data_IF_103418293430
#
_entry.id   IF_103418293430
#
_cell.length_a   1.000
_cell.length_b   1.000
_cell.length_c   1.000
_cell.angle_alpha   90.00
_cell.angle_beta   90.00
_cell.angle_gamma   90.00
#
_symmetry.space_group_name_H-M   'P 1'
#
loop_
_entity.id
_entity.type
_entity.pdbx_description
1 polymer ?
#
# COMPACT_ATOMS: atom_id res chain seq x y z
N UNK A 1 -3.72 22.69 4.33
CA UNK A 1 -2.52 22.43 3.51
C UNK A 1 -3.23 20.95 3.19
N UNK A 2 -3.67 20.58 2.35
CA UNK A 2 -3.91 18.89 2.77
C UNK A 2 -3.99 18.32 1.17
N UNK A 3 -3.24 17.38 0.45
CA UNK A 3 -2.90 16.47 -0.43
C UNK A 3 -4.48 16.50 -1.18
N UNK A 4 -5.82 15.97 -0.82
CA UNK A 4 -6.79 16.60 -1.43
C UNK A 4 -7.70 17.97 -2.04
N UNK A 5 -6.90 19.00 -1.14
CA UNK A 5 -7.32 20.20 -1.78
C UNK A 5 -6.53 20.81 -3.08
N UNK A 6 -5.08 20.03 -3.02
CA UNK A 6 -4.04 20.88 -3.67
C UNK A 6 -3.44 20.04 -5.02
N UNK A 7 -3.43 18.73 -4.77
CA UNK A 7 -3.46 17.26 -6.02
C UNK A 7 -4.28 16.63 -6.50
N UNK A 8 -5.97 17.73 -6.95
CA UNK A 8 -6.99 16.97 -7.55
C UNK A 8 -6.51 16.06 -8.67
N UNK A 9 -5.48 16.28 -9.42
CA UNK A 9 -5.46 15.86 -10.86
C UNK A 9 -4.09 15.30 -10.74
N UNK A 10 -3.72 14.96 -9.63
CA UNK A 10 -2.47 14.43 -9.78
C UNK A 10 -1.96 12.81 -9.03
N UNK A 11 -3.56 12.26 -8.86
CA UNK A 11 -3.72 10.92 -7.96
C UNK A 11 -2.39 9.74 -8.08
N UNK A 12 -2.24 10.01 -9.58
CA UNK A 12 -0.89 9.54 -9.94
C UNK A 12 0.39 9.23 -9.62
N UNK A 13 0.82 10.62 -9.02
CA UNK A 13 2.04 11.11 -8.53
C UNK A 13 1.60 10.80 -6.36
N UNK A 14 0.30 10.66 -6.14
CA UNK A 14 0.30 10.67 -5.36
C UNK A 14 0.36 8.79 -5.15
N UNK A 15 -0.31 8.25 -5.92
CA UNK A 15 0.22 7.04 -6.02
C UNK A 15 1.72 6.46 -5.75
N UNK A 16 2.44 7.11 -6.64
CA UNK A 16 3.67 7.02 -6.39
C UNK A 16 4.45 7.45 -5.37
N UNK A 17 4.12 7.94 -4.69
CA UNK A 17 4.68 8.69 -3.44
C UNK A 17 4.41 7.52 -2.39
N UNK A 18 2.96 7.05 -2.15
CA UNK A 18 2.79 6.28 -1.44
C UNK A 18 3.72 4.70 -1.31
N UNK A 19 3.28 4.40 -2.86
CA UNK A 19 4.47 3.28 -3.43
C UNK A 19 6.20 3.42 -2.86
N UNK A 20 6.65 4.61 -3.09
CA UNK A 20 7.80 4.67 -2.50
C UNK A 20 8.02 4.67 -1.40
N UNK A 21 7.05 5.28 -0.26
CA UNK A 21 7.23 4.97 1.28
C UNK A 21 6.95 3.52 1.39
N UNK A 22 6.28 2.84 0.86
CA UNK A 22 5.72 1.04 1.05
C UNK A 22 7.54 0.93 0.82
N UNK A 23 8.27 0.79 -0.86
CA UNK A 23 9.47 0.49 -0.79
C UNK A 23 10.49 0.59 0.47
N UNK A 24 10.74 1.86 0.89
CA UNK A 24 11.29 2.31 1.94
C UNK A 24 11.23 1.39 2.90
N UNK A 25 9.76 1.17 3.71
CA UNK A 25 9.66 -0.25 4.52
C UNK A 25 9.90 -1.27 4.34
N UNK A 26 10.14 -1.51 2.81
CA UNK A 26 10.49 -3.06 2.95
C UNK A 26 11.89 -3.06 2.87
N UNK A 27 12.91 -2.28 2.31
CA UNK A 27 14.33 -1.88 2.27
C UNK A 27 14.41 -1.71 3.79
N UNK A 28 13.82 -0.56 4.76
CA UNK A 28 13.93 -0.95 6.25
C UNK A 28 14.05 -2.16 7.00
N UNK A 29 12.91 -3.00 6.54
CA UNK A 29 12.42 -4.20 6.94
C UNK A 29 13.79 -4.89 6.47
N UNK A 30 14.57 -5.06 5.15
CA UNK A 30 15.77 -5.96 5.28
C UNK A 30 16.54 -5.85 5.49
N UNK A 31 16.90 -4.44 5.89
CA UNK A 31 18.17 -3.95 6.97
C UNK A 31 17.82 -4.58 8.29
N UNK A 32 16.65 -4.55 8.86
CA UNK A 32 16.89 -5.10 10.15
C UNK A 32 16.63 -6.70 10.23
N UNK A 33 16.60 -7.03 9.15
CA UNK A 33 16.41 -8.73 8.59
C UNK A 33 17.95 -8.99 8.59
N UNK A 34 18.96 -8.38 7.95
CA UNK A 34 20.60 -8.86 7.87
C UNK A 34 21.23 -8.18 9.03
N UNK A 35 20.69 -7.26 10.02
CA UNK A 35 21.24 -6.88 11.08
C UNK A 35 21.01 -7.67 12.13
N UNK A 36 19.62 -8.63 12.46
CA UNK A 36 19.51 -9.70 13.19
C UNK A 36 19.72 -10.90 12.93
N UNK A 37 20.30 -11.02 11.71
CA UNK A 37 21.34 -12.55 10.89
C UNK A 37 22.52 -12.42 11.42
N UNK A 38 23.00 -11.09 11.52
CA UNK A 38 24.73 -10.52 11.87
C UNK A 38 24.82 -10.82 13.58
N UNK A 39 23.67 -10.73 14.12
CA UNK A 39 23.71 -10.88 15.88
C UNK A 39 23.77 -12.11 16.14
N UNK A 40 22.59 -12.73 15.37
CA UNK A 40 22.59 -14.20 15.04
C UNK A 40 23.81 -15.04 15.09
N UNK A 41 24.57 -14.68 14.18
CA UNK A 41 25.76 -15.07 13.84
C UNK A 41 27.10 -14.81 15.28
N UNK A 42 26.97 -13.84 15.46
CA UNK A 42 27.96 -13.55 15.95
C UNK A 42 27.95 -13.95 17.91
N UNK A 43 26.35 -13.91 18.07
CA UNK A 43 25.75 -14.91 19.21
C UNK A 43 26.65 -16.56 19.15
N UNK A 44 25.72 -17.24 18.13
CA UNK A 44 26.25 -18.64 17.54
C UNK A 44 27.96 -18.80 18.06
N UNK A 45 28.86 -17.68 17.42
CA UNK A 45 30.46 -18.02 16.90
C UNK A 45 30.79 -17.55 18.45
N UNK A 46 29.95 -16.99 19.55
CA UNK A 46 30.44 -17.14 21.04
C UNK A 46 30.40 -18.10 21.98
N UNK A 47 29.41 -18.61 21.34
CA UNK A 47 28.63 -19.75 22.25
C UNK A 47 29.50 -21.10 21.81
N UNK A 48 30.04 -21.33 20.55
CA UNK A 48 30.77 -22.32 20.66
C UNK A 48 32.60 -21.83 20.92
N UNK A 49 32.80 -20.76 20.98
CA UNK A 49 34.09 -20.26 21.69
C UNK A 49 33.60 -20.64 22.81
N UNK A 50 33.20 -20.46 23.87
CA UNK A 50 32.66 -20.23 25.22
C UNK A 50 32.87 -21.88 25.07
N UNK A 51 31.99 -23.27 24.44
CA UNK A 51 31.64 -24.09 24.71
C UNK A 51 33.01 -25.01 24.67
N UNK A 52 33.89 -24.61 23.56
CA UNK A 52 35.26 -25.66 23.35
C UNK A 52 35.69 -25.13 24.34
N UNK A 53 35.94 -23.92 24.69
CA UNK A 53 36.72 -23.32 25.99
C UNK A 53 36.37 -23.44 27.08
N UNK A 54 35.09 -23.89 27.85
CA UNK A 54 35.02 -24.84 29.15
C UNK A 54 34.76 -26.01 29.11
N UNK A 55 34.75 -27.03 27.97
CA UNK A 55 35.40 -28.35 27.79
C UNK A 55 36.86 -28.41 27.71
N UNK A 56 38.07 -27.48 27.41
CA UNK A 56 39.28 -27.17 27.33
C UNK A 56 39.57 -27.16 29.12
N UNK A 57 38.84 -26.25 29.50
CA UNK A 57 38.81 -25.96 31.43
C UNK A 57 38.50 -27.06 32.04
N UNK A 58 37.39 -28.41 31.92
CA UNK A 58 37.10 -28.92 32.71
C UNK A 58 38.31 -30.57 32.62
N UNK A 59 38.76 -30.47 31.33
CA UNK A 59 39.85 -31.41 31.29
C UNK A 59 41.43 -30.85 32.02
N UNK A 60 41.73 -29.80 31.89
CA UNK A 60 42.91 -29.22 32.79
C UNK A 60 42.57 -28.81 34.24
N UNK A 61 41.59 -28.75 34.51
CA UNK A 61 41.09 -28.57 35.97
C UNK A 61 41.49 -29.62 37.13
N UNK A 62 42.03 -31.23 36.59
CA UNK A 62 42.13 -31.92 37.20
C UNK A 62 43.59 -32.11 37.15
N UNK A 63 44.36 -31.63 36.49
CA UNK A 63 45.87 -31.59 36.38
C UNK A 63 46.18 -29.99 37.25
N UNK A 64 45.18 -28.70 37.49
CA UNK A 64 45.51 -27.87 38.10
C UNK A 64 45.02 -27.51 39.56
N UNK A 65 44.62 -28.82 39.99
CA UNK A 65 44.43 -28.66 41.33
C UNK A 65 45.36 -29.31 42.18
N UNK A 66 45.72 -30.44 41.54
CA UNK A 66 46.61 -31.77 42.42
C UNK A 66 48.01 -31.71 42.29
N UNK A 67 48.40 -31.27 41.10
CA UNK A 67 49.88 -31.49 40.37
C UNK A 67 50.29 -32.67 39.83
N UNK A 68 51.15 -32.77 39.88
CA UNK A 68 51.67 -34.24 39.13
C UNK A 68 51.57 -35.21 39.89
N UNK A 69 51.38 -35.48 41.20
CA UNK A 69 51.17 -36.35 41.84
C UNK A 69 49.98 -36.74 42.72
N UNK A 70 48.65 -37.46 42.33
CA UNK A 70 47.87 -37.60 42.90
C UNK A 70 48.54 -38.25 44.30
N UNK A 71 47.87 -37.67 45.33
CA UNK A 71 48.03 -38.97 46.31
C UNK A 71 46.63 -40.40 46.13
N UNK A 72 46.89 -41.11 46.37
CA UNK A 72 45.58 -41.96 46.67
C UNK A 72 43.83 -41.35 47.19
N UNK A 73 44.33 -40.75 48.18
CA UNK A 73 43.40 -40.25 48.78
C UNK A 73 42.90 -38.72 48.76
N UNK A 74 43.03 -37.88 47.23
CA UNK A 74 42.50 -36.55 46.89
C UNK A 74 41.27 -37.20 45.81
N UNK A 75 40.30 -37.94 46.27
CA UNK A 75 39.03 -37.90 45.36
C UNK A 75 38.16 -36.90 45.32
N UNK A 76 38.46 -36.13 46.26
CA UNK A 76 37.37 -35.11 46.36
C UNK A 76 38.83 -33.53 46.57
N UNK A 77 39.03 -33.09 45.36
CA UNK A 77 40.06 -32.10 45.59
C UNK A 77 38.60 -31.43 44.92
N UNK A 78 38.30 -30.47 45.62
CA UNK A 78 37.97 -29.16 45.59
C UNK A 78 38.33 -28.22 44.15
N UNK A 79 37.95 -28.63 43.01
CA UNK A 79 38.38 -28.28 41.94
C UNK A 79 37.93 -26.68 41.89
N UNK A 80 36.93 -26.21 42.58
CA UNK A 80 36.67 -24.83 42.81
C UNK A 80 38.13 -23.93 44.00
N UNK A 81 38.87 -24.56 44.70
CA UNK A 81 39.80 -24.13 45.46
C UNK A 81 40.89 -23.04 44.65
N UNK A 82 41.09 -23.35 43.41
CA UNK A 82 41.98 -22.58 42.38
C UNK A 82 41.40 -21.03 42.01
N UNK A 83 42.41 -20.12 42.30
CA UNK A 83 41.43 -18.42 42.06
C UNK A 83 41.65 -18.60 40.62
N UNK A 84 42.67 -19.04 39.94
CA UNK A 84 42.58 -18.91 38.39
C UNK A 84 41.32 -19.59 37.76
N UNK A 85 41.14 -20.54 38.34
CA UNK A 85 40.02 -21.62 37.46
C UNK A 85 38.63 -20.59 37.65
N UNK A 86 38.55 -20.58 39.02
CA UNK A 86 37.51 -19.63 39.54
C UNK A 86 37.39 -18.17 38.48
N UNK A 87 38.74 -17.48 38.36
CA UNK A 87 38.50 -16.51 37.58
C UNK A 87 38.12 -16.60 36.43
N UNK A 88 38.74 -17.56 35.21
CA UNK A 88 38.72 -18.08 34.17
C UNK A 88 37.00 -18.54 33.65
N UNK A 89 36.44 -19.48 34.32
CA UNK A 89 34.80 -19.67 34.58
C UNK A 89 34.13 -18.30 34.85
N UNK A 90 34.28 -17.59 35.56
CA UNK A 90 33.33 -16.41 35.45
C UNK A 90 33.85 -15.53 34.00
N UNK A 91 35.11 -15.35 33.55
CA UNK A 91 35.03 -14.66 32.23
C UNK A 91 34.40 -15.81 31.28
N UNK A 92 33.98 -17.40 31.33
CA UNK A 92 33.62 -18.17 30.61
C UNK A 92 32.35 -17.78 30.55
N UNK A 93 31.61 -17.77 32.13
CA UNK A 93 30.32 -17.14 32.49
C UNK A 93 29.75 -15.67 31.40
N UNK A 94 30.71 -14.76 31.60
CA UNK A 94 30.23 -13.55 31.44
C UNK A 94 30.64 -13.12 29.92
N UNK A 95 31.59 -14.07 28.87
CA UNK A 95 30.96 -14.26 27.80
C UNK A 95 30.11 -14.84 27.03
N UNK A 96 29.49 -16.47 27.77
CA UNK A 96 28.38 -16.91 27.44
C UNK A 96 26.95 -16.11 27.38
N UNK A 97 26.96 -15.39 28.67
CA UNK A 97 25.88 -14.16 29.03
C UNK A 97 26.07 -13.05 27.67
N UNK A 98 27.20 -12.53 27.24
CA UNK A 98 26.81 -11.99 26.30
C UNK A 98 26.18 -12.41 24.72
N UNK A 99 26.65 -13.34 24.71
CA UNK A 99 25.96 -14.46 23.72
C UNK A 99 24.62 -14.51 23.69
N UNK A 100 23.97 -14.78 25.15
CA UNK A 100 22.88 -14.97 25.37
C UNK A 100 21.93 -13.98 24.65
N UNK A 101 22.73 -12.20 25.53
CA UNK A 101 22.11 -11.37 25.15
C UNK A 101 22.03 -10.97 23.75
N UNK A 102 22.69 -11.28 22.87
CA UNK A 102 23.40 -10.80 21.15
C UNK A 102 22.10 -11.59 20.70
N UNK A 103 21.41 -12.95 21.34
CA UNK A 103 20.49 -13.84 20.50
C UNK A 103 19.57 -13.35 21.05
N UNK A 104 18.56 -13.10 22.25
CA UNK A 104 17.85 -12.57 22.25
C UNK A 104 17.75 -11.18 21.76
N UNK A 105 18.68 -10.29 21.81
CA UNK A 105 18.53 -8.97 20.76
C UNK A 105 18.10 -9.25 18.96
N UNK A 106 18.95 -10.25 18.50
CA UNK A 106 18.28 -10.85 17.35
C UNK A 106 16.82 -11.12 17.02
N UNK A 107 16.16 -11.69 18.37
CA UNK A 107 15.07 -12.10 18.49
C UNK A 107 14.48 -11.11 18.12
N UNK A 108 14.39 -10.01 19.24
CA UNK A 108 13.98 -9.01 19.22
C UNK A 108 13.74 -8.09 18.05
N UNK A 109 14.57 -8.18 17.10
CA UNK A 109 14.78 -7.13 15.85
C UNK A 109 14.18 -7.64 14.82
N UNK A 110 13.97 -9.14 15.28
CA UNK A 110 13.36 -9.96 14.41
C UNK A 110 11.39 -10.02 14.47
N UNK A 111 10.63 -10.28 15.80
CA UNK A 111 9.57 -10.09 16.02
C UNK A 111 9.28 -8.94 16.41
N UNK A 112 9.54 -8.21 17.15
CA UNK A 112 9.12 -6.69 17.18
C UNK A 112 9.23 -5.81 16.16
N UNK A 113 10.64 -5.72 15.43
CA UNK A 113 10.22 -4.74 14.35
C UNK A 113 10.10 -5.41 13.11
N UNK A 114 10.72 -6.39 12.40
CA UNK A 114 10.72 -6.65 10.88
C UNK A 114 9.03 -7.53 10.78
N UNK A 115 8.66 -7.86 11.84
CA UNK A 115 7.47 -8.89 11.61
C UNK A 115 6.57 -7.58 11.16
N UNK A 116 6.64 -6.49 12.67
CA UNK A 116 5.77 -5.19 12.76
C UNK A 116 5.49 -4.61 10.98
N UNK A 117 6.80 -4.16 10.88
CA UNK A 117 7.37 -3.09 9.48
C UNK A 117 6.22 -4.11 8.90
N UNK A 118 6.78 -5.37 8.70
CA UNK A 118 6.16 -6.18 7.25
C UNK A 118 4.71 -6.30 7.50
N UNK A 119 4.12 -6.40 8.53
CA UNK A 119 2.66 -6.13 8.51
C UNK A 119 2.13 -4.96 8.28
N UNK A 120 2.63 -3.93 8.98
CA UNK A 120 2.46 -2.36 8.28
C UNK A 120 2.42 -2.23 6.67
N UNK A 121 3.39 -2.58 5.77
CA UNK A 121 3.75 -2.44 4.74
C UNK A 121 2.46 -3.35 3.53
N UNK A 122 2.80 -4.91 4.07
CA UNK A 122 1.22 -5.28 3.45
C UNK A 122 0.03 -4.45 3.89
N UNK A 123 -0.72 -4.00 5.05
CA UNK A 123 -1.59 -3.41 5.03
C UNK A 123 -1.81 -2.65 4.18
N UNK A 124 -0.40 -1.23 4.00
CA UNK A 124 -0.21 -0.43 3.40
C UNK A 124 -0.61 -0.14 1.95
N UNK A 125 0.02 -1.68 1.35
CA UNK A 125 0.14 -2.26 0.03
C UNK A 125 -1.29 -2.65 -0.80
N UNK A 126 -2.13 -3.00 0.37
CA UNK A 126 -3.71 -3.49 0.37
C UNK A 126 -4.61 -2.42 0.64
N UNK A 127 -4.42 -1.30 1.13
CA UNK A 127 -5.31 -0.15 1.56
C UNK A 127 -5.21 0.93 -0.23
N UNK A 128 -3.89 0.74 -0.40
CA UNK A 128 -3.15 1.73 -1.52
C UNK A 128 -3.78 1.08 -3.35
N UNK A 129 -3.41 -0.57 -2.79
CA UNK A 129 -5.07 -0.87 -4.08
C UNK A 129 -5.98 -0.47 -4.61
N UNK A 130 -6.50 -0.53 -3.44
CA UNK A 130 -8.13 -0.07 -2.52
C UNK A 130 -8.58 1.01 -3.47
N UNK A 131 -7.40 2.04 -2.92
CA UNK A 131 -7.36 3.67 -3.43
C UNK A 131 -7.39 3.55 -4.64
N UNK A 132 -6.76 3.25 -5.39
CA UNK A 132 -6.29 2.66 -6.76
C UNK A 132 -7.58 2.80 -7.53
N UNK A 133 -7.74 1.14 -7.19
CA UNK A 133 -9.38 0.56 -7.43
C UNK A 133 -10.76 1.47 -7.79
N UNK A 134 -10.45 2.25 -6.65
CA UNK A 134 -11.61 3.41 -6.00
C UNK A 134 -11.51 4.47 -7.59
N UNK A 135 -10.17 5.20 -7.25
CA UNK A 135 -10.07 6.18 -8.13
C UNK A 135 -10.41 6.04 -9.59
N UNK A 136 -10.07 4.64 -10.15
CA UNK A 136 -10.32 4.27 -10.99
C UNK A 136 -11.73 4.05 -11.58
N UNK A 137 -12.62 3.39 -10.43
CA UNK A 137 -14.16 3.70 -10.49
C UNK A 137 -14.88 4.96 -10.61
N UNK A 138 -14.06 6.10 -9.89
CA UNK A 138 -14.89 7.36 -10.18
C UNK A 138 -14.58 8.14 -11.44
N UNK A 139 -13.22 7.93 -12.11
CA UNK A 139 -13.06 7.65 -13.59
C UNK A 139 -14.00 7.58 -14.66
N UNK A 140 -14.28 5.80 -14.89
CA UNK A 140 -14.84 5.53 -14.82
C UNK A 140 -16.63 5.95 -15.16
N UNK A 141 -17.04 5.71 -14.16
CA UNK A 141 -18.13 6.22 -13.93
C UNK A 141 -18.24 8.02 -14.35
N UNK A 142 -17.39 8.93 -14.15
CA UNK A 142 -17.56 10.28 -14.64
C UNK A 142 -17.61 9.68 -16.61
N UNK A 143 -16.35 9.08 -16.89
CA UNK A 143 -16.31 8.86 -18.10
C UNK A 143 -17.59 8.50 -18.76
N UNK A 144 -18.39 7.33 -18.62
CA UNK A 144 -19.51 6.98 -18.49
C UNK A 144 -20.84 8.09 -18.63
N UNK A 145 -20.88 9.11 -17.78
CA UNK A 145 -21.91 10.17 -17.68
C UNK A 145 -21.70 11.20 -18.82
N UNK A 146 -20.39 11.39 -19.20
CA UNK A 146 -19.89 12.49 -19.92
C UNK A 146 -19.95 11.84 -21.43
N UNK A 147 -19.88 10.25 -21.67
CA UNK A 147 -19.96 9.72 -23.22
C UNK A 147 -21.66 10.00 -23.37
N UNK A 148 -22.97 9.86 -22.61
CA UNK A 148 -24.03 9.52 -22.05
C UNK A 148 -24.40 11.03 -22.73
N UNK A 149 -24.23 12.11 -22.04
CA UNK A 149 -24.19 13.63 -22.37
C UNK A 149 -23.85 13.89 -23.94
N UNK A 150 -23.07 13.52 -24.25
CA UNK A 150 -22.48 13.40 -25.70
C UNK A 150 -23.74 12.91 -26.35
N UNK A 151 -23.56 11.67 -26.36
CA UNK A 151 -24.99 10.63 -27.28
C UNK A 151 -26.49 11.15 -27.23
N UNK A 152 -26.84 12.25 -25.91
CA UNK A 152 -28.41 13.05 -25.62
C UNK A 152 -27.97 14.27 -26.71
N UNK A 153 -26.41 15.06 -26.48
CA UNK A 153 -26.65 16.25 -27.62
C UNK A 153 -26.74 16.11 -29.23
N UNK A 154 -25.92 14.72 -29.44
CA UNK A 154 -25.70 14.03 -30.89
C UNK A 154 -27.24 14.13 -31.23
N UNK A 155 -28.16 13.76 -30.52
CA UNK A 155 -29.62 13.35 -30.73
C UNK A 155 -30.45 14.21 -30.82
N UNK A 156 -30.30 15.10 -30.22
CA UNK A 156 -30.83 16.80 -29.82
C UNK A 156 -30.20 17.84 -31.29
N UNK A 157 -29.16 17.49 -31.40
CA UNK A 157 -28.94 18.25 -32.90
C UNK A 157 -29.01 17.95 -34.35
N UNK A 158 -29.22 16.43 -34.08
CA UNK A 158 -30.21 15.45 -35.14
C UNK A 158 -31.49 16.09 -35.32
N UNK A 159 -32.40 16.15 -34.57
CA UNK A 159 -33.41 16.32 -34.32
C UNK A 159 -33.51 17.92 -35.00
N UNK A 160 -32.95 18.83 -34.22
CA UNK A 160 -32.51 20.34 -34.67
C UNK A 160 -32.72 20.43 -36.32
N UNK A 161 -31.90 19.07 -37.23
CA UNK A 161 -31.72 19.21 -38.24
C UNK A 161 -32.83 18.66 -39.28
N UNK A 162 -33.53 17.96 -38.68
CA UNK A 162 -34.77 17.08 -38.72
C UNK A 162 -35.58 18.09 -38.98
N UNK A 163 -35.97 19.25 -38.15
CA UNK A 163 -37.12 20.13 -37.70
C UNK A 163 -36.66 20.89 -38.71
N UNK A 164 -35.59 21.47 -39.52
CA UNK A 164 -35.22 22.41 -40.22
C UNK A 164 -35.31 21.76 -42.07
N UNK A 165 -35.25 20.08 -41.92
CA UNK A 165 -35.58 19.84 -43.01
C UNK A 165 -37.02 19.85 -42.98
N UNK A 166 -37.91 19.60 -42.06
CA UNK A 166 -39.28 19.40 -42.45
C UNK A 166 -39.68 21.08 -42.98
N UNK A 167 -39.22 21.78 -42.23
CA UNK A 167 -39.53 23.33 -43.13
C UNK A 167 -39.19 23.57 -44.23
N UNK A 168 -37.51 22.92 -44.87
CA UNK A 168 -37.79 23.48 -46.37
C UNK A 168 -38.55 22.62 -46.90
N UNK A 169 -39.26 21.76 -46.65
CA UNK A 169 -40.42 20.74 -47.28
C UNK A 169 -41.40 21.44 -47.20
N UNK A 170 -41.59 21.79 -46.50
CA UNK A 170 -43.16 22.77 -46.24
C UNK A 170 -43.17 24.16 -47.00
N UNK A 171 -42.25 24.95 -47.17
CA UNK A 171 -41.85 26.19 -48.03
C UNK A 171 -41.86 25.57 -49.50
N UNK A 172 -41.58 24.36 -49.41
CA UNK A 172 -41.04 23.99 -51.10
C UNK A 172 -42.71 23.90 -52.00
N UNK A 173 -43.77 23.24 -50.88
CA UNK A 173 -44.87 22.50 -51.25
C UNK A 173 -45.93 23.50 -51.91
N UNK A 174 -46.29 23.45 -52.79
CA UNK A 174 -47.78 23.87 -53.85
C UNK A 174 -48.71 23.52 -53.81
N UNK A 175 -48.92 22.28 -53.11
CA UNK A 175 -50.30 21.59 -52.48
C UNK A 175 -51.15 21.54 -51.15
N UNK A 176 -52.07 22.19 -50.96
CA UNK A 176 -52.99 22.18 -50.15
C UNK A 176 -53.22 21.41 -49.32
N UNK A 177 -53.66 19.84 -49.80
CA UNK A 177 -53.70 18.49 -49.45
C UNK A 177 -52.07 18.12 -48.58
N UNK A 178 -50.97 18.36 -49.26
CA UNK A 178 -49.59 18.12 -49.16
C UNK A 178 -49.63 18.69 -47.73
N UNK A 179 -49.48 20.25 -48.15
CA UNK A 179 -49.27 20.98 -46.66
C UNK A 179 -49.90 20.76 -45.35
N UNK A 180 -51.05 20.55 -45.34
CA UNK A 180 -51.29 19.74 -44.30
C UNK A 180 -50.94 18.63 -43.78
N UNK A 181 -50.75 18.24 -44.34
CA UNK A 181 -49.76 16.28 -43.94
C UNK A 181 -48.24 17.08 -43.49
N UNK A 182 -47.26 17.75 -44.27
CA UNK A 182 -46.62 18.41 -43.80
C UNK A 182 -46.28 19.67 -42.56
N UNK A 183 -46.83 20.26 -42.40
CA UNK A 183 -47.53 20.69 -41.37
C UNK A 183 -47.80 20.03 -40.10
N UNK A 184 -48.30 19.04 -40.40
CA UNK A 184 -48.53 17.75 -38.73
C UNK A 184 -47.25 16.99 -38.83
N UNK A 185 -46.46 16.68 -39.78
CA UNK A 185 -45.08 16.53 -39.08
C UNK A 185 -44.42 17.29 -39.17
N UNK A 186 -43.90 18.74 -39.37
CA UNK A 186 -43.20 18.95 -38.46
C UNK A 186 -43.54 19.58 -36.94
N UNK A 187 -45.22 19.50 -37.11
CA UNK A 187 -45.31 19.57 -35.06
C UNK A 187 -44.51 18.56 -34.45
N UNK A 188 -44.98 17.51 -35.12
CA UNK A 188 -44.40 16.07 -34.37
C UNK A 188 -42.88 16.27 -34.02
N UNK A 189 -42.39 16.54 -34.97
CA UNK A 189 -40.69 17.08 -35.31
C UNK A 189 -40.12 18.00 -34.31
N UNK A 190 -41.02 18.70 -33.83
CA UNK A 190 -40.58 19.92 -33.27
C UNK A 190 -41.07 19.88 -31.59
N UNK A 191 -41.63 18.65 -31.36
CA UNK A 191 -42.10 17.92 -30.20
C UNK A 191 -41.12 17.08 -30.08
N UNK A 192 -40.47 16.42 -31.01
CA UNK A 192 -39.21 15.22 -30.65
C UNK A 192 -38.43 16.32 -30.34
N UNK A 193 -38.06 17.00 -31.21
CA UNK A 193 -36.39 17.82 -30.67
C UNK A 193 -36.83 18.16 -29.44
N UNK A 194 -37.74 19.20 -29.06
CA UNK A 194 -38.10 19.82 -27.59
C UNK A 194 -37.88 18.80 -26.32
N UNK A 195 -38.71 17.31 -26.89
CA UNK A 195 -38.34 16.86 -25.80
C UNK A 195 -36.92 16.06 -25.72
N UNK A 196 -36.25 15.86 -26.68
CA UNK A 196 -34.39 15.56 -26.41
C UNK A 196 -33.93 16.83 -26.20
N UNK A 197 -33.67 18.06 -26.24
CA UNK A 197 -34.01 19.13 -25.64
C UNK A 197 -33.82 18.79 -24.17
N UNK A 198 -34.98 18.86 -23.60
CA UNK A 198 -35.30 18.90 -22.19
C UNK A 198 -34.12 17.29 -21.66
N UNK A 199 -34.50 16.31 -22.47
CA UNK A 199 -33.32 15.39 -22.15
C UNK A 199 -32.03 15.90 -22.15
N UNK A 200 -31.35 16.91 -22.80
CA UNK A 200 -29.66 17.20 -23.02
C UNK A 200 -29.84 18.02 -22.16
N UNK A 201 -30.60 19.09 -21.64
CA UNK A 201 -30.55 19.92 -20.59
C UNK A 201 -30.55 19.50 -19.03
N UNK A 202 -31.33 18.39 -18.79
CA UNK A 202 -30.70 17.62 -17.86
C UNK A 202 -29.87 16.52 -17.85
N UNK A 203 -29.28 16.05 -19.22
CA UNK A 203 -27.69 15.39 -18.97
C UNK A 203 -26.79 16.07 -18.47
N UNK A 204 -27.11 17.72 -19.27
CA UNK A 204 -26.37 18.33 -18.68
C UNK A 204 -26.31 18.98 -17.22
N UNK A 205 -27.22 19.16 -16.64
CA UNK A 205 -27.13 18.85 -15.23
C UNK A 205 -26.62 18.06 -14.44
N UNK A 206 -26.93 16.98 -14.33
CA UNK A 206 -26.42 15.66 -13.81
C UNK A 206 -24.62 15.58 -14.19
N UNK A 207 -24.37 15.88 -15.18
CA UNK A 207 -22.91 16.28 -15.80
C UNK A 207 -22.11 17.05 -15.09
N UNK A 208 -22.62 18.13 -14.92
CA UNK A 208 -21.97 19.36 -14.25
C UNK A 208 -22.11 18.94 -12.21
N UNK A 209 -23.11 18.33 -11.80
CA UNK A 209 -23.05 17.87 -10.69
C UNK A 209 -22.26 17.03 -9.95
N UNK A 210 -22.11 16.25 -11.04
CA UNK A 210 -20.96 14.91 -10.95
C UNK A 210 -19.50 15.37 -10.78
N UNK A 211 -19.44 16.31 -11.75
CA UNK A 211 -18.12 17.01 -12.41
C UNK A 211 -17.32 17.83 -10.43
N UNK A 212 -18.74 18.52 -10.09
CA UNK A 212 -18.71 19.43 -9.05
C UNK A 212 -18.63 18.18 -7.38
N UNK A 213 -18.77 17.13 -7.23
CA UNK A 213 -18.87 16.00 -6.49
C UNK A 213 -17.36 15.44 -6.85
N UNK A 214 -17.02 14.79 -8.05
CA UNK A 214 -15.72 14.89 -8.57
C UNK A 214 -14.35 15.63 -7.64
N UNK A 215 -14.71 16.61 -7.86
CA UNK A 215 -13.09 17.84 -7.40
C UNK A 215 -13.36 18.03 -6.36
N UNK A 216 -14.88 17.99 -5.85
CA UNK A 216 -15.01 18.95 -4.30
C UNK A 216 -14.86 17.89 -3.27
N UNK A 217 -15.41 16.55 -3.50
CA UNK A 217 -15.83 15.44 -2.53
C UNK A 217 -14.78 14.05 -2.54
N UNK A 218 -15.16 13.85 -3.80
CA UNK A 218 -15.12 12.09 -4.00
C UNK A 218 -13.77 12.14 -4.13
N UNK A 219 -12.85 12.86 -4.73
CA UNK A 219 -10.94 12.99 -4.94
C UNK A 219 -10.95 13.55 -3.81
N UNK A 220 -11.04 14.73 -3.65
CA UNK A 220 -10.22 15.00 -1.97
C UNK A 220 -10.36 14.20 -0.95
N UNK A 221 -11.47 13.51 -0.83
CA UNK A 221 -11.76 12.56 0.34
C UNK A 221 -11.05 11.55 0.13
N UNK A 222 -10.78 10.77 -1.05
CA UNK A 222 -9.64 10.06 -1.20
C UNK A 222 -8.34 10.20 -1.03
N UNK A 223 -8.07 11.22 -1.50
CA UNK A 223 -6.19 11.58 -1.33
C UNK A 223 -6.26 11.62 0.08
N UNK A 224 -6.80 12.16 0.80
CA UNK A 224 -6.71 12.57 2.45
C UNK A 224 -6.38 11.55 3.12
N UNK A 225 -6.92 10.07 2.51
CA UNK A 225 -6.76 8.90 3.29
C UNK A 225 -5.87 7.93 2.93
N UNK A 226 -5.28 8.63 1.62
CA UNK A 226 -4.26 7.15 1.27
C UNK A 226 -3.21 6.84 1.84
#
# INVERSE_FOLDING_TARGET
MSFGTELKDQVSSVNQFVQSGIHFLNDFRDFIKERAQIEKEYAQKIEALVKKYSSKKDKKALAMTVGDFPKENDTEVDVESSTFLKAWSVILEETDNIAKERAKFSETLSTNVMEKVKTVATRKEEIRKKHMEFAQKLVTDRDKIYSERKKVKTRYDECCVEVQSSQQRLDRSTDDKVLEKLKNQKIQDIIEMNNNKNLYILSIRVSNNLKKKYYHSDIPALIDVI
#
